data_IF_110285339664
#
_entry.id   IF_110285339664
#
_cell.length_a   1.000
_cell.length_b   1.000
_cell.length_c   1.000
_cell.angle_alpha   90.00
_cell.angle_beta   90.00
_cell.angle_gamma   90.00
#
_symmetry.space_group_name_H-M   'P 1'
#
loop_
_entity.id
_entity.type
_entity.pdbx_description
1 polymer ?
#
# COMPACT_ATOMS: atom_id res chain seq x y z
N UNK A 1 1.83 -26.91 3.22
CA UNK A 1 1.94 -25.59 3.75
C UNK A 1 0.82 -25.56 4.51
N UNK A 2 0.55 -25.30 5.80
CA UNK A 2 -0.73 -25.50 6.72
C UNK A 2 -1.65 -23.97 6.45
N UNK A 3 -2.86 -24.23 6.59
CA UNK A 3 -3.78 -23.51 6.55
C UNK A 3 -4.03 -22.20 8.02
N UNK A 4 -3.85 -21.32 8.11
CA UNK A 4 -3.77 -20.69 9.49
C UNK A 4 -4.90 -20.86 9.98
N UNK A 5 -5.36 -21.03 11.50
CA UNK A 5 -6.20 -21.30 12.28
C UNK A 5 -7.68 -19.98 12.17
N UNK A 6 -8.47 -20.33 12.30
CA UNK A 6 -9.23 -18.94 11.95
C UNK A 6 -8.88 -18.13 13.06
N UNK A 7 -9.37 -18.46 14.29
CA UNK A 7 -8.49 -17.40 15.65
C UNK A 7 -7.66 -16.53 15.39
N UNK A 8 -6.59 -17.06 14.37
CA UNK A 8 -5.21 -16.59 13.96
C UNK A 8 -5.54 -15.34 12.99
N UNK A 9 -6.11 -15.99 11.83
CA UNK A 9 -6.72 -14.78 10.96
C UNK A 9 -7.87 -13.81 11.35
N UNK A 10 -8.35 -13.59 12.18
CA UNK A 10 -9.60 -12.54 12.88
C UNK A 10 -8.72 -12.09 13.70
N UNK A 11 -7.89 -12.47 14.48
CA UNK A 11 -6.97 -11.63 15.62
C UNK A 11 -6.39 -10.60 14.59
N UNK A 12 -5.11 -11.43 13.79
CA UNK A 12 -4.00 -10.33 12.99
C UNK A 12 -5.17 -9.52 12.09
N UNK A 13 -6.23 -10.07 11.37
CA UNK A 13 -6.84 -8.65 10.44
C UNK A 13 -7.42 -8.03 11.30
N UNK A 14 -7.88 -8.17 12.65
CA UNK A 14 -7.99 -7.26 13.56
C UNK A 14 -7.38 -5.92 14.02
N UNK A 15 -5.92 -6.35 14.29
CA UNK A 15 -5.00 -5.43 14.18
C UNK A 15 -4.49 -4.67 13.05
N UNK A 16 -4.78 -5.50 12.15
CA UNK A 16 -4.53 -4.83 10.32
C UNK A 16 -5.39 -3.68 10.38
N UNK A 17 -6.28 -3.76 10.72
CA UNK A 17 -7.91 -2.73 10.61
C UNK A 17 -7.27 -1.61 11.48
N UNK A 18 -6.92 -1.90 12.60
CA UNK A 18 -6.63 -0.94 13.75
C UNK A 18 -5.44 0.12 13.08
N UNK A 19 -4.28 -0.65 12.73
CA UNK A 19 -3.18 -0.03 12.15
C UNK A 19 -3.47 0.94 10.82
N UNK A 20 -4.81 0.68 9.71
CA UNK A 20 -5.00 1.18 8.77
C UNK A 20 -5.34 2.56 9.27
N UNK A 21 -6.91 1.81 10.49
CA UNK A 21 -7.62 3.51 10.93
C UNK A 21 -6.33 4.62 11.43
N UNK A 22 -5.97 4.36 11.98
CA UNK A 22 -4.97 5.84 12.57
C UNK A 22 -3.94 5.68 12.02
N UNK A 23 -3.37 5.38 10.72
CA UNK A 23 -2.19 5.72 10.00
C UNK A 23 -2.02 7.37 9.86
N UNK A 24 -3.12 8.02 9.66
CA UNK A 24 -3.09 9.52 9.51
C UNK A 24 -3.60 10.14 10.83
N UNK A 25 -4.10 9.49 11.95
CA UNK A 25 -4.76 10.13 13.37
C UNK A 25 -3.46 10.41 14.44
N UNK A 26 -2.91 8.82 14.40
CA UNK A 26 -1.89 8.53 15.20
C UNK A 26 -1.14 7.86 15.17
N UNK A 27 0.32 7.83 14.59
CA UNK A 27 1.22 7.40 14.35
C UNK A 27 1.94 5.91 15.35
N UNK A 28 1.38 6.14 16.60
CA UNK A 28 1.89 4.98 17.57
C UNK A 28 1.03 4.37 17.70
N UNK A 29 -0.64 4.92 17.51
CA UNK A 29 -1.55 3.29 17.39
C UNK A 29 -1.91 3.42 16.15
N UNK A 30 -1.06 3.60 15.13
CA UNK A 30 -1.03 2.10 13.92
C UNK A 30 0.09 1.27 13.69
N UNK A 31 1.15 2.41 14.38
CA UNK A 31 2.55 1.24 14.47
C UNK A 31 2.76 -0.16 15.36
N UNK A 32 2.18 -0.11 16.07
CA UNK A 32 1.93 -1.01 17.79
C UNK A 32 1.33 -1.87 17.05
N UNK A 33 -0.37 -2.27 16.30
CA UNK A 33 -1.29 -3.04 15.91
C UNK A 33 -0.35 -3.31 14.87
N UNK A 34 0.56 -2.86 13.80
CA UNK A 34 0.44 -2.98 13.00
C UNK A 34 2.32 -4.24 13.18
N UNK A 35 2.72 -3.63 14.09
CA UNK A 35 4.17 -4.35 14.67
C UNK A 35 3.76 -5.97 15.15
N UNK A 36 2.52 -6.24 15.79
CA UNK A 36 1.57 -6.91 16.39
C UNK A 36 1.74 -7.97 15.99
N UNK A 37 1.14 -7.54 14.85
CA UNK A 37 0.19 -8.06 13.44
C UNK A 37 1.44 -9.16 12.80
N UNK A 38 2.58 -8.34 12.27
CA UNK A 38 3.65 -8.56 11.87
C UNK A 38 4.26 -9.66 12.77
N UNK A 39 5.05 -9.47 13.84
CA UNK A 39 5.10 -10.93 15.33
C UNK A 39 4.04 -11.74 15.18
N UNK A 40 3.35 -11.80 14.98
CA UNK A 40 2.52 -12.92 15.65
C UNK A 40 1.54 -13.51 14.35
N UNK A 41 2.03 -12.75 12.99
CA UNK A 41 1.16 -14.01 11.68
C UNK A 41 2.51 -15.06 11.53
N UNK A 42 2.25 -16.04 12.13
CA UNK A 42 3.02 -17.08 11.74
C UNK A 42 2.32 -17.99 10.12
N UNK A 43 1.64 -18.44 10.42
CA UNK A 43 0.74 -19.13 9.35
C UNK A 43 -0.26 -18.24 7.96
N UNK A 44 -0.53 -16.82 8.82
CA UNK A 44 -1.14 -16.37 7.76
C UNK A 44 -0.56 -15.08 6.87
N UNK A 45 0.13 -15.86 6.08
CA UNK A 45 1.26 -14.82 5.66
C UNK A 45 0.75 -13.52 4.60
N UNK A 46 -0.37 -13.93 4.52
CA UNK A 46 -1.29 -12.28 3.61
C UNK A 46 -1.52 -11.29 4.62
N UNK A 47 -2.07 -11.84 6.26
CA UNK A 47 -2.31 -10.93 7.16
C UNK A 47 -0.63 -10.26 7.69
N UNK A 48 0.48 -10.77 7.19
CA UNK A 48 1.87 -10.59 7.54
C UNK A 48 2.24 -9.38 6.61
N UNK A 49 1.66 -9.27 5.11
CA UNK A 49 1.76 -8.88 3.64
C UNK A 49 1.67 -7.37 4.13
N UNK A 50 -0.16 -7.31 4.63
CA UNK A 50 -1.03 -6.58 4.77
C UNK A 50 -0.28 -5.66 6.12
N UNK A 51 0.63 -6.04 7.34
CA UNK A 51 1.23 -5.59 8.28
C UNK A 51 2.70 -5.19 8.05
N UNK A 52 3.09 -5.16 7.06
CA UNK A 52 4.46 -5.02 6.04
C UNK A 52 3.68 -3.43 5.42
N UNK A 53 3.00 -3.98 4.83
CA UNK A 53 2.29 -2.03 4.12
C UNK A 53 1.91 -1.09 5.24
N UNK A 54 1.43 -1.37 6.61
CA UNK A 54 1.22 -0.91 7.80
C UNK A 54 2.47 -0.56 8.17
N UNK A 55 3.02 -1.27 8.64
CA UNK A 55 4.63 -1.11 8.87
C UNK A 55 5.27 0.13 7.68
N UNK A 56 5.71 0.11 6.44
CA UNK A 56 5.90 0.30 5.67
C UNK A 56 6.08 1.97 5.55
N UNK A 57 3.75 2.34 5.48
CA UNK A 57 3.81 3.62 6.29
C UNK A 57 4.08 4.58 7.05
N UNK A 58 4.23 3.85 8.24
CA UNK A 58 4.69 4.00 9.10
C UNK A 58 6.31 4.56 9.23
N UNK A 59 7.23 3.76 8.55
CA UNK A 59 8.30 4.07 8.28
C UNK A 59 8.39 5.43 7.27
N UNK A 60 7.89 5.52 6.53
CA UNK A 60 7.74 6.60 5.54
C UNK A 60 7.38 7.50 5.89
N UNK A 61 6.44 7.54 6.78
CA UNK A 61 5.84 9.00 7.22
C UNK A 61 6.89 9.52 8.64
N UNK A 62 7.69 8.83 8.99
CA UNK A 62 9.17 9.06 9.93
C UNK A 62 10.15 9.42 8.99
N UNK A 63 10.01 9.76 7.79
CA UNK A 63 10.98 9.62 6.66
C UNK A 63 12.41 9.01 7.15
N UNK A 64 12.09 7.68 7.87
CA UNK A 64 13.17 6.70 7.37
C UNK A 64 13.01 5.89 6.31
N UNK A 65 13.26 6.26 5.01
CA UNK A 65 13.35 5.64 3.83
C UNK A 65 13.96 4.61 3.41
N UNK A 66 14.99 4.05 3.72
CA UNK A 66 15.75 3.25 3.67
C UNK A 66 14.71 2.05 4.91
N UNK A 67 14.51 2.20 5.80
CA UNK A 67 13.52 1.09 6.66
C UNK A 67 12.56 0.80 5.65
N UNK A 68 11.33 1.93 5.45
CA UNK A 68 10.63 1.92 4.40
C UNK A 68 10.40 1.08 3.36
N UNK A 69 11.81 1.42 2.47
CA UNK A 69 11.98 0.49 1.36
C UNK A 69 12.19 -1.42 1.65
N UNK A 70 12.70 -1.33 2.49
CA UNK A 70 12.84 -2.66 2.94
C UNK A 70 11.59 -3.20 3.36
N UNK A 71 10.71 -3.05 4.01
CA UNK A 71 9.70 -3.19 4.25
C UNK A 71 8.98 -3.33 3.28
N UNK A 72 8.46 -2.56 2.23
CA UNK A 72 7.64 -2.79 1.71
C UNK A 72 8.24 -3.87 0.73
N UNK A 73 9.34 -3.91 0.28
CA UNK A 73 9.73 -5.25 -0.79
C UNK A 73 9.48 -6.50 0.16
N UNK A 74 9.67 -6.61 1.62
CA UNK A 74 9.04 -7.80 1.81
C UNK A 74 7.83 -8.49 1.34
N UNK A 75 6.74 -7.16 0.94
CA UNK A 75 5.24 -7.86 0.36
C UNK A 75 5.29 -8.83 -0.43
N UNK A 76 6.37 -8.43 -1.49
CA UNK A 76 5.98 -9.21 -2.83
C UNK A 76 6.30 -10.88 -2.26
N UNK A 77 7.58 -11.01 -1.51
CA UNK A 77 7.82 -12.90 -0.70
C UNK A 77 6.60 -13.54 -0.04
N UNK A 78 5.58 -12.77 0.44
CA UNK A 78 4.32 -12.78 1.20
C UNK A 78 3.43 -13.25 0.84
N UNK A 79 3.00 -12.12 -0.45
CA UNK A 79 1.55 -12.71 -0.69
C UNK A 79 1.48 -12.58 -2.16
N UNK A 80 0.25 -13.22 -3.27
CA UNK A 80 0.32 -12.85 -4.66
C UNK A 80 -0.64 -11.73 -4.41
N UNK A 81 -1.43 -11.56 -3.22
CA UNK A 81 -2.87 -10.17 -3.30
C UNK A 81 -2.34 -9.27 -4.33
N UNK A 82 -3.31 -8.55 -5.29
CA UNK A 82 -2.69 -7.94 -5.95
C UNK A 82 -2.86 -6.33 -5.32
N UNK A 83 -4.01 -6.52 -4.25
CA UNK A 83 -4.11 -4.69 -3.81
C UNK A 83 -2.98 -4.61 -2.67
N UNK A 84 -2.54 -5.68 -2.16
CA UNK A 84 -0.67 -5.77 -1.16
C UNK A 84 0.01 -5.33 -2.15
N UNK A 85 0.31 -6.07 -2.89
CA UNK A 85 1.59 -5.89 -3.72
C UNK A 85 1.11 -3.96 -4.47
N UNK A 86 0.14 -3.98 -4.72
CA UNK A 86 -0.10 -2.64 -5.21
C UNK A 86 -0.29 -1.31 -3.92
N UNK A 87 -0.74 -2.04 -3.01
CA UNK A 87 -0.09 -0.99 -2.00
C UNK A 87 1.14 -0.77 -1.62
N UNK A 88 2.45 -1.82 -2.22
CA UNK A 88 3.19 -2.17 -1.79
C UNK A 88 4.15 -0.98 -3.25
N UNK A 89 3.75 -1.09 -4.27
CA UNK A 89 4.30 -0.33 -5.37
C UNK A 89 4.60 0.70 -4.83
N UNK A 90 3.13 1.35 -4.71
CA UNK A 90 2.88 2.97 -4.54
C UNK A 90 3.83 3.11 -3.25
N UNK A 91 3.82 2.46 -2.29
CA UNK A 91 4.95 2.86 -1.39
C UNK A 91 6.12 2.98 -1.41
N UNK A 92 6.57 2.62 -2.18
CA UNK A 92 7.83 2.48 -3.09
C UNK A 92 8.15 3.75 -3.91
N UNK A 93 6.87 3.69 -4.67
CA UNK A 93 7.05 5.44 -5.33
C UNK A 93 6.68 6.12 -4.53
N UNK A 94 6.37 6.26 -3.93
CA UNK A 94 6.59 7.55 -2.72
C UNK A 94 8.03 7.74 -2.68
N UNK A 95 8.55 6.64 -2.19
CA UNK A 95 9.81 6.52 -1.57
C UNK A 95 10.98 7.50 -3.02
N UNK A 96 10.86 6.59 -3.71
CA UNK A 96 11.60 6.50 -4.75
C UNK A 96 11.38 7.89 -5.57
N UNK A 97 10.39 9.10 -5.70
CA UNK A 97 9.85 10.11 -5.38
C UNK A 97 10.93 11.12 -4.82
N UNK A 98 10.88 10.76 -3.56
CA UNK A 98 11.74 11.99 -2.56
C UNK A 98 13.30 11.55 -2.59
N UNK A 99 13.20 10.51 -2.89
CA UNK A 99 15.26 10.30 -3.29
C UNK A 99 15.54 10.44 -4.35
N UNK A 100 14.67 10.67 -5.63
CA UNK A 100 15.16 11.30 -6.48
C UNK A 100 15.58 10.09 -7.56
N UNK A 101 14.97 9.07 -6.99
CA UNK A 101 15.16 7.46 -7.87
C UNK A 101 14.33 7.35 -9.48
N UNK A 102 15.11 7.82 -10.22
CA UNK A 102 13.69 8.07 -11.22
C UNK A 102 13.75 6.34 -12.14
N UNK A 103 14.38 5.88 -12.17
CA UNK A 103 14.43 4.55 -12.99
C UNK A 103 13.32 3.52 -12.20
N UNK A 104 14.11 3.77 -10.83
CA UNK A 104 12.78 2.78 -9.57
C UNK A 104 11.54 3.20 -9.80
N UNK A 105 11.08 4.50 -9.72
CA UNK A 105 10.11 4.85 -9.40
C UNK A 105 9.05 4.81 -10.91
N UNK A 106 9.45 4.35 -11.92
CA UNK A 106 8.78 4.14 -13.00
C UNK A 106 8.88 2.93 -13.50
N UNK A 107 9.65 1.99 -12.72
CA UNK A 107 9.50 0.47 -12.72
C UNK A 107 8.52 -0.13 -11.91
N UNK A 108 8.26 0.44 -10.59
CA UNK A 108 6.86 0.65 -9.88
C UNK A 108 6.18 1.25 -10.19
N UNK A 109 5.67 2.37 -11.11
CA UNK A 109 4.52 3.10 -11.57
C UNK A 109 4.05 1.88 -12.45
N UNK A 110 5.02 1.59 -13.42
CA UNK A 110 4.94 0.81 -14.47
C UNK A 110 4.07 -0.82 -13.51
N UNK A 111 4.10 -1.60 -13.14
CA UNK A 111 4.09 -2.22 -11.83
C UNK A 111 2.47 -1.96 -11.66
N UNK A 112 2.60 -0.92 -10.62
CA UNK A 112 1.00 -0.57 -10.48
C UNK A 112 -0.14 -0.31 -11.08
N UNK A 113 0.60 0.36 -12.21
CA UNK A 113 -0.54 0.34 -13.94
C UNK A 113 -0.86 -0.99 -13.83
N UNK A 114 -0.09 -2.10 -14.42
CA UNK A 114 -0.60 -3.20 -14.24
C UNK A 114 -1.21 -3.90 -13.63
N UNK A 115 -1.50 -3.59 -12.35
CA UNK A 115 -1.63 -4.30 -10.96
C UNK A 115 -3.45 -3.95 -10.97
N UNK A 116 -3.52 -1.96 -11.19
CA UNK A 116 -4.82 -1.54 -11.39
C UNK A 116 -5.66 -2.07 -12.36
N UNK A 117 -5.14 -2.21 -13.54
CA UNK A 117 -5.95 -2.94 -14.91
C UNK A 117 -6.25 -3.93 -14.06
N UNK A 118 -5.58 -4.78 -13.66
CA UNK A 118 -6.23 -6.24 -13.01
C UNK A 118 -7.67 -5.90 -12.77
N UNK A 119 -7.16 -5.26 -11.08
CA UNK A 119 -8.51 -5.16 -9.93
C UNK A 119 -9.50 -4.43 -10.83
N UNK A 120 -9.38 -4.11 -11.79
CA UNK A 120 -10.69 -3.05 -12.60
C UNK A 120 -11.03 -4.45 -13.45
N UNK A 121 -10.76 -5.47 -14.31
CA UNK A 121 -11.54 -5.89 -14.70
C UNK A 121 -11.85 -7.07 -13.74
N UNK A 122 -11.40 -7.53 -12.63
CA UNK A 122 -11.69 -8.68 -11.57
C UNK A 122 -12.45 -7.80 -10.80
N UNK A 123 -13.51 -6.91 -10.76
CA UNK A 123 -14.56 -6.65 -9.94
C UNK A 123 -15.32 -7.60 -8.95
N UNK A 124 -14.81 -8.73 -8.70
CA UNK A 124 -15.98 -9.68 -8.02
C UNK A 124 -14.85 -9.92 -6.88
N UNK A 125 -13.47 -9.53 -7.36
CA UNK A 125 -12.59 -10.09 -6.51
C UNK A 125 -12.50 -9.53 -4.45
N UNK A 126 -12.87 -8.09 -4.33
CA UNK A 126 -13.35 -6.95 -3.60
C UNK A 126 -14.54 -7.00 -3.19
N UNK A 127 -15.18 -7.73 -2.03
CA UNK A 127 -16.60 -7.55 -1.42
C UNK A 127 -16.71 -7.04 -0.59
N UNK A 128 -15.84 -7.24 0.33
CA UNK A 128 -15.73 -6.71 1.83
C UNK A 128 -15.45 -5.07 1.88
N UNK A 129 -16.60 -4.01 2.82
CA UNK A 129 -16.17 -3.20 2.57
C UNK A 129 -15.17 -2.28 2.68
N UNK A 130 -14.23 -3.37 3.75
CA UNK A 130 -12.88 -2.76 4.25
C UNK A 130 -11.92 -2.61 3.32
N UNK A 131 -11.86 -3.78 2.29
CA UNK A 131 -10.83 -3.99 1.15
C UNK A 131 -11.40 -3.01 -0.01
N UNK A 132 -13.01 -2.70 -0.09
CA UNK A 132 -12.94 -1.55 -0.89
C UNK A 132 -12.51 -0.41 -0.94
N UNK A 133 -12.56 -0.28 0.63
CA UNK A 133 -11.89 1.10 1.26
C UNK A 133 -10.49 1.33 0.42
N UNK A 134 -9.22 0.21 0.92
CA UNK A 134 -8.19 0.39 0.52
C UNK A 134 -8.14 0.28 -1.12
N UNK A 135 -8.61 -0.33 -1.69
CA UNK A 135 -8.87 0.11 -3.47
C UNK A 135 -9.33 1.20 -3.97
N UNK A 136 -10.12 1.94 -3.54
CA UNK A 136 -10.37 3.10 -3.67
C UNK A 136 -8.94 3.94 -3.11
N UNK A 137 -8.69 4.09 -2.04
CA UNK A 137 -7.54 4.92 -1.25
C UNK A 137 -6.31 4.95 -1.88
N UNK A 138 -5.94 3.31 -2.56
CA UNK A 138 -4.98 2.86 -3.32
C UNK A 138 -4.99 3.63 -4.93
N UNK A 139 -5.79 3.56 -5.22
CA UNK A 139 -6.13 4.14 -6.71
C UNK A 139 -6.32 5.89 -6.55
N UNK A 140 -6.76 6.04 -4.97
CA UNK A 140 -6.60 7.22 -5.26
C UNK A 140 -5.26 8.39 -5.19
N UNK A 141 -4.46 7.29 -4.38
CA UNK A 141 -2.81 8.05 -4.05
C UNK A 141 -1.94 7.74 -5.34
N UNK A 142 -2.17 6.74 -5.85
CA UNK A 142 -1.64 6.72 -7.20
C UNK A 142 -1.56 7.73 -8.08
N UNK A 143 -2.83 8.43 -8.09
CA UNK A 143 -2.75 9.55 -9.32
C UNK A 143 -2.31 10.58 -8.60
N UNK A 144 -2.58 10.96 -6.85
CA UNK A 144 -1.84 12.00 -6.37
C UNK A 144 -0.26 11.69 -6.94
N UNK A 145 0.04 10.71 -6.35
CA UNK A 145 1.62 10.49 -6.27
C UNK A 145 2.11 10.82 -8.03
N UNK A 146 1.23 10.40 -9.16
CA UNK A 146 2.28 10.38 -10.21
C UNK A 146 1.52 12.05 -9.99
N UNK A 147 0.87 12.97 -9.70
CA UNK A 147 0.97 14.50 -10.25
C UNK A 147 1.65 15.09 -9.44
N UNK A 148 2.06 14.77 -8.24
CA UNK A 148 3.49 15.41 -8.20
C UNK A 148 4.61 15.17 -8.64
N UNK A 149 4.69 13.86 -9.29
CA UNK A 149 5.78 13.35 -10.02
C UNK A 149 5.94 14.25 -11.15
N UNK A 150 5.08 14.42 -12.23
CA UNK A 150 4.95 15.12 -13.18
C UNK A 150 4.98 16.79 -13.08
N UNK A 151 4.87 17.14 -11.79
CA UNK A 151 5.13 18.63 -11.58
C UNK A 151 6.25 19.00 -11.35
N UNK A 152 6.95 17.63 -10.88
CA UNK A 152 8.36 18.16 -10.15
C UNK A 152 9.10 18.19 -11.47
N UNK A 153 8.84 17.25 -12.33
CA UNK A 153 9.31 17.15 -13.71
C UNK A 153 8.66 18.38 -14.20
N UNK A 154 7.78 19.50 -13.99
CA UNK A 154 7.56 20.62 -15.06
C UNK A 154 6.49 20.01 -15.92
N UNK A 155 5.72 18.69 -15.94
CA UNK A 155 5.18 18.08 -16.75
C UNK A 155 3.27 18.69 -16.42
N UNK A 156 3.21 19.59 -16.11
CA UNK A 156 1.75 20.48 -15.41
C UNK A 156 0.88 19.63 -16.34
N UNK A 157 0.48 19.68 -17.76
CA UNK A 157 -0.67 19.15 -18.26
C UNK A 157 -1.10 17.36 -18.16
N UNK A 158 0.13 16.89 -17.73
CA UNK A 158 0.34 15.36 -17.51
C UNK A 158 0.26 15.19 -16.01
N UNK A 159 0.46 16.51 -14.89
CA UNK A 159 -0.40 16.21 -13.43
C UNK A 159 -1.77 16.57 -13.34
N UNK A 160 -1.98 17.38 -14.46
CA UNK A 160 -3.59 17.75 -13.84
C UNK A 160 -4.17 16.91 -14.70
N UNK A 161 -4.05 15.93 -15.65
CA UNK A 161 -4.79 14.79 -16.27
C UNK A 161 -4.70 13.86 -15.25
N UNK A 162 -4.18 13.15 -14.33
CA UNK A 162 -3.77 12.62 -13.36
C UNK A 162 -4.78 12.86 -12.35
N UNK A 163 -4.31 14.16 -11.76
CA UNK A 163 -5.52 14.89 -11.19
C UNK A 163 -6.94 14.67 -10.80
N UNK A 164 -7.11 14.85 -12.61
CA UNK A 164 -8.82 14.56 -13.19
C UNK A 164 -8.66 13.23 -12.94
N UNK A 165 -8.34 12.68 -12.92
CA UNK A 165 -8.72 11.28 -12.71
C UNK A 165 -9.37 10.67 -11.32
N UNK A 166 -8.86 11.61 -10.44
CA UNK A 166 -9.36 11.21 -9.05
C UNK A 166 -11.18 11.05 -8.74
N UNK A 167 -11.30 10.05 -8.04
CA UNK A 167 -12.96 10.01 -7.98
C UNK A 167 -13.48 10.72 -7.32
N UNK A 168 -14.25 11.27 -7.45
CA UNK A 168 -15.11 12.35 -6.31
C UNK A 168 -15.08 12.16 -5.17
N UNK A 169 -15.78 10.54 -5.14
CA UNK A 169 -16.36 9.90 -3.83
C UNK A 169 -15.33 9.14 -2.97
N UNK A 170 -14.06 9.38 -3.44
CA UNK A 170 -12.64 8.72 -2.98
C UNK A 170 -12.58 8.55 -0.93
#
# INVERSE_FOLDING_TARGET
VGTAPTKEVRFIDSLNRRAYAYRYKNLDSSYLPAEQAYGQARLYQQGKAEACNNLGFCAFMQMDFERAEKIYKEVYGLTKNELELLIADIGLMKIYQRTGMNKEYYDYRNSAVRRMKRIREDSTVFTDKYEMLRVNFAFTEFFIVSSVYYYYLQQRPEAMASLDKIPLDA
#
